data_IF_343911903881
#
_entry.id   IF_343911903881
#
_cell.length_a   1.000
_cell.length_b   1.000
_cell.length_c   1.000
_cell.angle_alpha   90.00
_cell.angle_beta   90.00
_cell.angle_gamma   90.00
#
_symmetry.space_group_name_H-M   'P 1'
#
loop_
_entity.id
_entity.type
_entity.pdbx_description
1 polymer ?
#
# COMPACT_ATOMS: atom_id res chain seq x y z
N UNK A 1 -3.06 -29.45 22.63
CA UNK A 1 -4.58 -29.30 23.19
C UNK A 1 -5.85 -28.89 22.41
N UNK A 2 -6.55 -29.65 23.33
CA UNK A 2 -7.73 -29.44 21.93
C UNK A 2 -8.56 -28.03 22.01
N UNK A 3 -8.90 -27.32 20.52
CA UNK A 3 -9.85 -26.65 20.30
C UNK A 3 -10.75 -26.67 21.25
N UNK A 4 -11.21 -25.19 21.82
CA UNK A 4 -12.96 -24.80 22.31
C UNK A 4 -13.98 -24.98 21.55
N UNK A 5 -13.52 -24.84 19.83
CA UNK A 5 -14.53 -24.42 18.87
C UNK A 5 -14.39 -25.47 17.30
N UNK A 6 -15.51 -25.97 16.88
CA UNK A 6 -15.10 -26.59 15.42
C UNK A 6 -14.40 -25.00 14.49
N UNK A 7 -15.43 -24.60 14.72
CA UNK A 7 -15.87 -23.16 13.38
C UNK A 7 -15.97 -21.70 14.29
N UNK A 8 -14.89 -20.86 13.99
CA UNK A 8 -15.43 -19.73 14.65
C UNK A 8 -15.17 -18.45 13.68
N UNK A 9 -16.34 -17.63 13.87
CA UNK A 9 -16.38 -16.42 12.61
C UNK A 9 -15.99 -14.79 13.36
N UNK A 10 -15.31 -13.82 12.41
CA UNK A 10 -14.82 -12.81 12.61
C UNK A 10 -15.69 -11.92 11.86
N UNK A 11 -16.77 -10.76 12.16
CA UNK A 11 -17.23 -9.95 11.15
C UNK A 11 -16.28 -8.16 11.17
N UNK A 12 -15.77 -7.85 10.32
CA UNK A 12 -15.30 -6.42 10.76
C UNK A 12 -14.65 -6.15 9.16
N UNK A 13 -15.23 -4.66 9.19
CA UNK A 13 -14.77 -3.56 8.46
C UNK A 13 -13.77 -3.71 7.47
N UNK A 14 -12.57 -3.73 8.56
CA UNK A 14 -10.76 -3.50 8.30
C UNK A 14 -10.29 -2.71 7.59
N UNK A 15 -11.06 -1.35 7.62
CA UNK A 15 -10.97 0.20 7.35
C UNK A 15 -10.49 1.11 7.66
N UNK A 16 -8.74 1.02 8.04
CA UNK A 16 -8.03 -0.26 8.01
C UNK A 16 -7.81 -1.24 8.70
N UNK A 17 -7.50 -2.50 8.41
CA UNK A 17 -6.85 -3.53 9.68
C UNK A 17 -5.97 -3.18 10.14
N UNK A 18 -6.28 -3.09 12.11
CA UNK A 18 -5.50 -2.72 12.85
C UNK A 18 -4.97 -3.71 14.08
N UNK A 19 -4.20 -3.30 14.96
CA UNK A 19 -3.76 -4.16 15.64
C UNK A 19 -4.99 -5.34 16.95
N UNK A 20 -5.69 -4.11 16.94
CA UNK A 20 -7.13 -4.83 18.11
C UNK A 20 -7.93 -5.42 16.78
N UNK A 21 -7.91 -5.33 15.78
CA UNK A 21 -8.56 -6.47 14.64
C UNK A 21 -7.62 -7.72 14.35
N UNK A 22 -6.46 -7.26 14.53
CA UNK A 22 -5.75 -8.76 14.52
C UNK A 22 -5.36 -9.24 15.79
N UNK A 23 -5.34 -9.44 16.76
CA UNK A 23 -5.67 -9.60 18.13
C UNK A 23 -6.94 -10.41 18.34
N UNK A 24 -7.83 -9.68 17.65
CA UNK A 24 -9.00 -10.28 18.22
C UNK A 24 -9.19 -11.72 16.96
N UNK A 25 -8.50 -11.76 15.81
CA UNK A 25 -8.52 -12.74 14.53
C UNK A 25 -7.45 -13.85 15.75
N UNK A 26 -6.76 -13.18 15.83
CA UNK A 26 -5.31 -13.95 16.33
C UNK A 26 -5.70 -15.53 17.45
N UNK A 27 -6.70 -15.20 18.58
CA UNK A 27 -7.91 -15.34 19.39
C UNK A 27 -8.93 -16.02 18.76
N UNK A 28 -9.25 -15.87 17.86
CA UNK A 28 -10.17 -16.56 17.04
C UNK A 28 -9.82 -18.33 16.95
N UNK A 29 -8.48 -17.48 15.96
CA UNK A 29 -7.76 -18.82 15.41
C UNK A 29 -6.92 -19.74 16.13
N UNK A 30 -6.49 -19.22 18.04
CA UNK A 30 -6.58 -19.86 18.45
C UNK A 30 -7.56 -20.86 19.39
N UNK A 31 -8.38 -20.03 19.39
CA UNK A 31 -9.60 -20.88 20.06
C UNK A 31 -10.54 -22.05 19.11
N UNK A 32 -10.17 -22.19 17.99
CA UNK A 32 -10.81 -22.57 16.77
C UNK A 32 -9.92 -23.68 15.84
N UNK A 33 -10.71 -24.90 15.32
CA UNK A 33 -10.21 -25.40 14.41
C UNK A 33 -9.71 -24.78 13.10
N UNK A 34 -11.20 -24.43 12.91
CA UNK A 34 -11.19 -23.42 11.75
C UNK A 34 -11.78 -22.20 11.35
N UNK A 35 -10.84 -20.75 11.06
CA UNK A 35 -11.56 -19.69 11.09
C UNK A 35 -11.79 -18.58 10.33
N UNK A 36 -12.71 -18.18 10.19
CA UNK A 36 -13.12 -17.62 8.94
C UNK A 36 -13.54 -15.84 9.45
N UNK A 37 -12.91 -15.13 8.53
CA UNK A 37 -12.74 -13.49 8.51
C UNK A 37 -13.77 -13.20 7.39
N UNK A 38 -14.75 -12.46 7.50
CA UNK A 38 -15.75 -11.72 6.60
C UNK A 38 -15.70 -10.15 7.28
N UNK A 39 -15.23 -9.83 5.84
CA UNK A 39 -14.39 -8.25 5.71
C UNK A 39 -15.72 -7.25 4.62
N UNK A 40 -16.87 -6.60 4.96
CA UNK A 40 -17.47 -6.07 3.68
C UNK A 40 -17.75 -4.54 4.40
N UNK A 41 -17.97 -3.49 3.96
CA UNK A 41 -18.25 -2.15 4.33
C UNK A 41 -19.20 -1.36 2.92
N UNK A 42 -20.39 -0.98 2.98
CA UNK A 42 -21.13 -0.07 2.44
C UNK A 42 -21.24 1.74 2.37
N UNK A 43 -21.07 2.08 2.54
CA UNK A 43 -19.94 2.74 1.13
C UNK A 43 -18.77 2.26 1.43
N UNK A 44 -17.62 2.20 0.67
CA UNK A 44 -15.97 2.02 0.76
C UNK A 44 -15.55 3.30 1.21
N UNK A 45 -14.58 2.87 2.10
CA UNK A 45 -13.51 4.19 2.38
C UNK A 45 -12.23 3.98 1.79
N UNK A 46 -11.73 5.06 1.64
CA UNK A 46 -10.35 5.54 0.37
C UNK A 46 -9.31 4.71 1.06
N UNK A 47 -8.61 4.10 0.74
CA UNK A 47 -7.01 3.50 1.23
C UNK A 47 -7.69 2.11 1.90
N UNK A 48 -9.08 1.88 1.53
CA UNK A 48 -9.27 0.30 2.24
C UNK A 48 -10.10 -0.45 0.98
N UNK A 49 -10.16 0.16 0.27
CA UNK A 49 -10.21 -0.57 -0.94
C UNK A 49 -10.52 -2.54 -0.41
N UNK A 50 -11.66 -2.77 -1.41
CA UNK A 50 -11.66 -4.85 -1.23
C UNK A 50 -9.94 -5.49 -1.72
N UNK A 51 -9.60 -4.92 -2.77
CA UNK A 51 -8.33 -4.98 -3.32
C UNK A 51 -7.41 -5.13 -1.73
N UNK A 52 -6.88 -4.23 -1.11
CA UNK A 52 -6.13 -4.36 -0.30
C UNK A 52 -6.21 -5.18 1.13
N UNK A 53 -7.52 -5.19 1.31
CA UNK A 53 -8.37 -5.54 2.96
C UNK A 53 -8.28 -7.28 2.14
N UNK A 54 -8.69 -7.58 1.09
CA UNK A 54 -7.86 -9.15 0.68
C UNK A 54 -6.60 -9.29 1.14
N UNK A 55 -5.26 -8.43 0.50
CA UNK A 55 -3.80 -8.55 0.69
C UNK A 55 -3.46 -8.49 1.98
N UNK A 56 -3.99 -7.62 3.02
CA UNK A 56 -3.49 -7.58 3.95
C UNK A 56 -4.10 -8.95 4.94
N UNK A 57 -5.11 -9.33 4.56
CA UNK A 57 -5.82 -10.10 5.37
C UNK A 57 -5.54 -11.71 5.17
N UNK A 58 -4.99 -12.00 3.69
CA UNK A 58 -3.82 -12.97 2.78
C UNK A 58 -2.91 -13.45 3.82
N UNK A 59 -2.14 -11.97 3.43
CA UNK A 59 -0.48 -11.93 4.03
C UNK A 59 -0.71 -12.02 5.61
N UNK A 60 -1.39 -11.51 6.24
CA UNK A 60 -1.20 -11.70 7.95
C UNK A 60 -2.23 -13.03 8.60
N UNK A 61 -2.89 -13.63 7.85
CA UNK A 61 -3.87 -14.49 8.04
C UNK A 61 -3.77 -15.75 7.11
N UNK A 62 -3.00 -16.24 6.60
CA UNK A 62 -2.73 -16.96 5.72
C UNK A 62 -3.53 -18.66 5.95
N UNK A 63 -3.41 -19.09 7.44
CA UNK A 63 -4.53 -20.28 8.19
C UNK A 63 -6.18 -19.54 8.04
N UNK A 64 -6.36 -18.09 7.64
CA UNK A 64 -8.04 -18.24 8.04
C UNK A 64 -8.84 -17.75 6.67
N UNK A 65 -10.28 -18.88 6.71
CA UNK A 65 -10.43 -18.71 4.95
C UNK A 65 -11.52 -17.47 5.01
N UNK A 66 -10.52 -16.08 4.53
CA UNK A 66 -10.98 -14.81 4.33
C UNK A 66 -11.66 -14.77 3.11
N UNK A 67 -12.96 -14.06 3.25
CA UNK A 67 -14.26 -13.37 2.26
C UNK A 67 -14.16 -12.30 2.46
N UNK A 68 -13.87 -11.22 1.38
CA UNK A 68 -14.15 -9.68 1.29
C UNK A 68 -14.78 -9.58 0.26
N UNK A 69 -15.61 -9.22 0.54
CA UNK A 69 -17.06 -8.74 -0.55
C UNK A 69 -16.78 -6.87 -1.04
N UNK A 70 -17.56 -7.06 -1.90
CA UNK A 70 -17.51 -5.45 -2.75
C UNK A 70 -18.77 -4.67 -2.16
N UNK A 71 -18.60 -3.28 -1.69
CA UNK A 71 -19.43 -2.76 -1.28
C UNK A 71 -21.22 -2.96 -2.57
N UNK A 72 -20.82 -3.16 -3.61
CA UNK A 72 -23.07 -3.38 -4.04
C UNK A 72 -22.88 -5.24 -3.87
N UNK A 73 -22.35 -5.65 -2.82
CA UNK A 73 -22.71 -6.90 -2.33
C UNK A 73 -23.22 -6.82 -1.16
N UNK A 74 -22.70 -6.07 -0.29
CA UNK A 74 -23.03 -5.35 0.76
C UNK A 74 -24.05 -4.81 1.67
N UNK A 75 -25.06 -4.88 2.32
CA UNK A 75 -25.60 -3.84 2.57
C UNK A 75 -25.63 -2.54 3.56
N UNK A 76 -25.48 -1.38 2.78
CA UNK A 76 -25.38 -0.24 3.78
C UNK A 76 -25.02 -0.20 5.18
N UNK A 77 -23.67 0.76 5.18
CA UNK A 77 -23.40 0.60 6.74
C UNK A 77 -24.38 0.86 7.86
N UNK A 78 -25.24 1.64 7.65
CA UNK A 78 -25.85 2.34 8.60
C UNK A 78 -27.65 1.03 8.75
N UNK A 79 -27.61 0.35 7.50
CA UNK A 79 -28.69 -1.34 7.86
C UNK A 79 -29.08 -1.26 9.33
N UNK A 80 -30.17 -1.72 9.64
CA UNK A 80 -30.41 -2.34 10.98
C UNK A 80 -30.22 -3.59 11.54
N UNK A 81 -29.28 -3.94 12.57
CA UNK A 81 -28.74 -5.19 13.03
C UNK A 81 -28.99 -6.38 12.49
N UNK A 82 -30.40 -6.57 12.34
CA UNK A 82 -30.98 -7.62 12.01
C UNK A 82 -30.54 -7.91 10.31
N UNK A 83 -31.07 -6.91 9.81
CA UNK A 83 -30.46 -6.63 8.24
C UNK A 83 -29.44 -7.44 8.14
N UNK A 84 -28.10 -6.48 8.92
CA UNK A 84 -26.73 -7.20 9.00
C UNK A 84 -26.62 -8.91 9.43
N UNK A 85 -26.74 -8.74 10.59
CA UNK A 85 -26.90 -10.68 10.81
C UNK A 85 -27.44 -11.44 9.87
N UNK A 86 -28.45 -11.26 8.93
CA UNK A 86 -29.12 -12.05 8.21
C UNK A 86 -28.30 -11.78 6.91
N UNK A 87 -27.42 -10.89 6.57
CA UNK A 87 -26.76 -10.97 5.68
C UNK A 87 -25.46 -12.23 5.85
N UNK A 88 -24.88 -11.88 6.94
CA UNK A 88 -23.71 -12.13 7.34
C UNK A 88 -24.16 -14.01 7.11
N UNK A 89 -25.81 -14.27 8.04
CA UNK A 89 -25.57 -15.72 7.93
C UNK A 89 -25.94 -16.67 6.38
N UNK A 90 -26.49 -15.37 5.58
CA UNK A 90 -26.68 -15.85 4.16
C UNK A 90 -25.36 -15.61 3.25
N UNK A 91 -24.15 -15.36 3.32
CA UNK A 91 -22.77 -15.09 3.34
C UNK A 91 -22.80 -16.65 3.70
N UNK A 92 -22.40 -17.15 5.17
CA UNK A 92 -21.63 -17.98 5.70
C UNK A 92 -22.34 -19.28 4.50
N UNK A 93 -23.52 -19.14 4.37
CA UNK A 93 -24.35 -20.87 3.45
C UNK A 93 -23.54 -20.94 2.07
N UNK A 94 -23.85 -19.56 1.78
CA UNK A 94 -23.52 -19.32 -0.17
C UNK A 94 -21.96 -18.97 0.15
N UNK A 95 -20.85 -18.37 0.40
CA UNK A 95 -19.85 -17.80 -0.01
C UNK A 95 -18.93 -18.65 1.02
N UNK A 96 -18.93 -19.10 2.32
CA UNK A 96 -18.22 -19.58 3.15
C UNK A 96 -18.85 -21.45 3.01
N UNK A 97 -20.09 -21.64 2.40
CA UNK A 97 -20.57 -23.07 2.18
C UNK A 97 -20.55 -23.77 3.72
N UNK A 98 -20.65 -23.43 4.75
CA UNK A 98 -20.67 -23.42 6.17
C UNK A 98 -21.02 -22.86 6.92
N UNK A 99 -21.52 -23.29 8.40
CA UNK A 99 -21.98 -22.91 9.35
C UNK A 99 -20.71 -22.80 10.56
N UNK A 100 -20.71 -21.82 11.42
CA UNK A 100 -19.89 -21.38 12.74
C UNK A 100 -20.96 -21.62 13.85
N UNK A 101 -19.69 -22.20 14.79
CA UNK A 101 -20.29 -22.27 16.34
C UNK A 101 -19.64 -21.32 17.08
N UNK A 102 -18.99 -20.54 16.73
CA UNK A 102 -18.72 -19.09 17.61
C UNK A 102 -18.42 -18.25 16.68
N UNK A 103 -19.48 -16.81 17.34
CA UNK A 103 -18.86 -15.84 16.69
C UNK A 103 -17.92 -14.74 17.88
N UNK A 104 -17.07 -14.36 17.00
CA UNK A 104 -15.87 -13.19 17.62
C UNK A 104 -15.90 -11.54 17.83
N UNK A 105 -16.33 -10.96 18.69
CA UNK A 105 -16.46 -9.42 18.96
C UNK A 105 -15.80 -9.01 19.79
N UNK A 106 -15.47 -7.54 20.14
CA UNK A 106 -15.20 -6.80 20.53
C UNK A 106 -16.40 -5.88 21.01
N UNK A 107 -17.50 -6.13 20.38
CA UNK A 107 -18.53 -4.63 20.61
C UNK A 107 -19.83 -5.59 21.65
N UNK A 108 -20.69 -4.75 21.96
CA UNK A 108 -21.79 -4.91 22.80
C UNK A 108 -22.90 -6.23 22.29
N UNK A 109 -23.04 -5.93 20.60
CA UNK A 109 -24.23 -6.59 19.83
C UNK A 109 -23.52 -7.53 19.55
N UNK A 110 -22.84 -8.29 20.17
CA UNK A 110 -22.11 -10.00 20.02
C UNK A 110 -23.28 -10.56 20.16
N UNK A 111 -23.98 -11.22 21.24
CA UNK A 111 -24.89 -11.43 21.65
C UNK A 111 -25.78 -11.94 20.64
N UNK A 112 -26.43 -10.51 20.07
CA UNK A 112 -27.96 -10.77 19.27
C UNK A 112 -27.53 -11.27 18.02
N UNK A 113 -26.06 -11.07 17.78
CA UNK A 113 -25.35 -11.88 16.31
C UNK A 113 -25.60 -13.06 16.59
N UNK A 114 -24.87 -14.16 17.96
CA UNK A 114 -25.04 -15.33 17.90
C UNK A 114 -26.88 -16.09 17.97
N UNK A 115 -27.52 -14.86 18.58
CA UNK A 115 -28.78 -15.23 18.47
C UNK A 115 -29.26 -15.57 17.04
N UNK A 116 -29.14 -14.99 16.30
CA UNK A 116 -29.54 -14.62 14.49
C UNK A 116 -29.20 -15.85 13.99
N UNK A 117 -27.52 -16.33 14.22
CA UNK A 117 -27.08 -17.43 13.20
C UNK A 117 -27.35 -18.32 13.80
N UNK A 118 -27.41 -18.29 15.06
CA UNK A 118 -28.07 -20.08 15.88
C UNK A 118 -29.14 -19.91 15.29
N UNK A 119 -30.55 -19.24 15.14
CA UNK A 119 -31.67 -19.08 14.83
C UNK A 119 -31.28 -19.77 12.89
N UNK A 120 -30.77 -19.22 12.02
CA UNK A 120 -30.31 -19.20 10.69
C UNK A 120 -29.91 -20.85 10.46
N UNK A 121 -29.34 -20.90 11.70
CA UNK A 121 -28.08 -22.26 10.88
C UNK A 121 -28.77 -23.62 11.68
N UNK A 122 -30.10 -23.52 12.42
CA UNK A 122 -30.52 -24.36 13.68
C UNK A 122 -29.91 -25.49 14.18
N UNK A 123 -28.49 -25.00 14.83
CA UNK A 123 -27.94 -25.02 16.04
C UNK A 123 -27.47 -24.10 17.25
N UNK A 124 -26.25 -24.26 18.11
CA UNK A 124 -26.21 -23.33 18.79
C UNK A 124 -24.80 -22.33 18.40
N UNK A 125 -24.91 -21.39 18.65
CA UNK A 125 -24.03 -20.53 18.37
C UNK A 125 -23.16 -19.69 19.75
N UNK A 126 -22.05 -19.62 19.73
CA UNK A 126 -21.79 -19.26 21.13
C UNK A 126 -20.76 -17.71 20.85
N UNK A 127 -21.15 -16.33 21.13
CA UNK A 127 -21.13 -15.70 21.25
C UNK A 127 -19.04 -15.31 22.03
N UNK A 128 -18.35 -15.24 21.74
CA UNK A 128 -16.87 -15.22 22.49
C UNK A 128 -16.56 -13.56 22.54
N UNK A 129 -16.56 -13.04 23.80
CA UNK A 129 -16.47 -11.23 23.66
C UNK A 129 -14.56 -11.62 23.30
N UNK A 130 -13.81 -10.38 23.22
CA UNK A 130 -12.72 -10.13 23.12
C UNK A 130 -12.31 -8.48 23.35
N UNK A 131 -11.74 -8.73 24.39
CA UNK A 131 -11.31 -7.12 25.04
C UNK A 131 -12.13 -6.28 24.46
N UNK A 132 -13.23 -6.02 25.26
CA UNK A 132 -14.69 -5.22 24.96
C UNK A 132 -13.56 -3.54 25.71
N UNK A 133 -13.09 -3.56 26.46
CA UNK A 133 -12.80 -2.03 27.06
C UNK A 133 -11.46 -1.81 26.24
N UNK A 134 -11.26 -2.68 25.24
CA UNK A 134 -9.91 -2.12 24.27
C UNK A 134 -8.87 -2.28 25.24
N UNK A 135 -7.99 -2.68 26.49
CA UNK A 135 -7.27 -2.36 27.25
C UNK A 135 -5.73 -3.24 26.56
N UNK A 136 -5.96 -4.26 26.07
CA UNK A 136 -4.77 -4.30 25.19
C UNK A 136 -4.43 -3.23 23.77
N UNK A 137 -5.16 -3.19 22.76
CA UNK A 137 -5.17 -2.70 22.15
C UNK A 137 -6.32 -1.44 21.91
N UNK A 138 -5.71 -0.22 22.30
CA UNK A 138 -6.55 1.13 22.79
C UNK A 138 -6.62 1.54 21.10
N UNK A 139 -7.46 1.31 19.82
CA UNK A 139 -7.27 1.46 18.69
C UNK A 139 -8.87 1.80 18.27
N UNK A 140 -8.69 2.52 17.53
CA UNK A 140 -10.36 3.28 17.04
C UNK A 140 -10.16 3.37 15.20
N UNK A 141 -11.04 2.58 14.88
CA UNK A 141 -10.93 2.67 13.09
C UNK A 141 -10.65 4.46 12.54
N UNK A 142 -12.16 5.17 13.88
CA UNK A 142 -12.44 6.43 13.20
C UNK A 142 -11.11 7.27 13.12
N UNK A 143 -10.22 7.21 14.26
CA UNK A 143 -9.06 7.87 14.73
C UNK A 143 -8.43 7.99 14.12
N UNK A 144 -7.92 6.43 13.23
CA UNK A 144 -7.07 6.39 11.75
C UNK A 144 -7.19 6.33 10.77
N UNK A 145 -8.68 6.89 10.88
CA UNK A 145 -9.07 7.30 9.42
C UNK A 145 -9.07 8.90 9.50
N UNK A 146 -8.89 9.50 10.36
CA UNK A 146 -8.76 10.93 10.24
C UNK A 146 -7.51 11.01 10.64
N UNK A 147 -6.16 10.24 10.80
CA UNK A 147 -5.28 10.58 10.64
C UNK A 147 -3.88 9.44 10.73
N UNK A 148 -4.07 9.15 9.71
CA UNK A 148 -3.02 7.34 9.68
C UNK A 148 -1.65 7.41 9.97
N UNK A 149 -1.11 8.40 9.74
CA UNK A 149 0.13 9.00 9.73
C UNK A 149 0.37 8.79 11.65
N UNK A 150 -0.26 9.79 11.65
CA UNK A 150 -0.26 9.99 13.80
C UNK A 150 -0.52 8.74 14.48
N UNK A 151 -0.94 7.85 14.19
CA UNK A 151 -1.61 6.47 14.84
C UNK A 151 -0.84 5.06 14.07
N UNK A 152 -0.17 5.82 12.93
CA UNK A 152 0.74 4.27 12.82
C UNK A 152 1.30 3.36 13.36
N UNK A 153 1.70 3.47 14.83
CA UNK A 153 2.07 2.32 15.72
C UNK A 153 0.83 1.42 16.16
N UNK A 154 -0.46 1.66 15.75
CA UNK A 154 -1.36 0.51 15.58
C UNK A 154 -1.73 -0.17 14.40
N UNK A 155 -1.10 -0.07 13.44
CA UNK A 155 -1.33 -0.73 12.31
C UNK A 155 0.42 -1.85 12.28
N UNK A 156 0.07 -3.00 11.23
CA UNK A 156 1.11 -3.62 11.30
C UNK A 156 1.37 -2.92 9.98
N UNK A 157 2.88 -3.26 9.90
CA UNK A 157 3.81 -2.78 8.61
C UNK A 157 3.47 -2.96 7.23
N UNK A 158 2.84 -4.19 7.01
CA UNK A 158 1.81 -4.88 5.85
C UNK A 158 1.08 -4.16 5.53
N UNK A 159 -0.13 -3.06 6.76
CA UNK A 159 -1.43 -2.69 6.18
C UNK A 159 -0.45 -0.90 6.24
N UNK A 160 0.23 -0.92 6.67
CA UNK A 160 0.50 0.74 6.96
C UNK A 160 1.18 0.93 5.46
N UNK A 161 1.95 -0.18 4.56
CA UNK A 161 2.71 0.32 3.48
C UNK A 161 2.06 0.95 2.74
N UNK A 162 0.52 0.62 2.63
CA UNK A 162 -0.21 0.91 1.30
C UNK A 162 -0.80 2.35 1.23
N UNK A 163 -0.60 3.01 2.83
CA UNK A 163 -0.71 4.15 3.35
C UNK A 163 0.47 5.43 2.75
N UNK A 164 1.67 4.67 2.71
CA UNK A 164 2.80 5.76 2.39
C UNK A 164 2.97 6.16 1.05
N UNK A 165 2.98 7.31 1.25
CA UNK A 165 3.47 8.59 -0.18
C UNK A 165 4.78 8.04 -0.86
N UNK A 166 4.74 7.76 -2.16
CA UNK A 166 5.29 7.68 -2.41
C UNK A 166 5.90 9.13 -3.33
N UNK A 167 7.02 9.46 -3.23
CA UNK A 167 7.47 10.95 -4.34
C UNK A 167 8.60 10.42 -4.79
N UNK A 168 8.33 10.22 -6.63
CA UNK A 168 9.37 10.21 -7.22
C UNK A 168 10.29 11.20 -7.61
N UNK A 169 11.47 10.70 -7.85
CA UNK A 169 12.51 11.66 -8.23
C UNK A 169 12.37 11.24 -10.15
N UNK A 170 12.46 12.13 -10.36
CA UNK A 170 12.95 11.85 -11.99
C UNK A 170 13.72 13.33 -12.45
N UNK A 171 14.64 13.54 -13.88
CA UNK A 171 15.12 14.09 -14.45
C UNK A 171 16.41 13.23 -14.96
N UNK A 172 17.38 13.94 -15.58
CA UNK A 172 18.43 13.42 -16.19
C UNK A 172 19.59 13.31 -15.33
N UNK A 173 20.65 12.41 -15.76
CA UNK A 173 21.77 12.35 -15.57
C UNK A 173 22.35 13.42 -14.92
N UNK A 174 23.12 12.95 -13.72
CA UNK A 174 23.67 14.08 -12.68
C UNK A 174 22.49 15.76 -12.73
N UNK A 175 21.75 15.59 -12.41
CA UNK A 175 20.63 16.24 -11.95
C UNK A 175 20.65 16.50 -10.56
N UNK A 176 21.11 15.78 -9.50
CA UNK A 176 21.44 15.36 -8.21
C UNK A 176 19.94 15.00 -7.70
N UNK A 177 19.70 14.39 -8.33
CA UNK A 177 18.26 13.04 -7.96
C UNK A 177 18.56 12.59 -6.33
N UNK A 178 19.54 11.69 -6.23
CA UNK A 178 20.49 10.70 -6.03
C UNK A 178 20.80 11.31 -4.36
N UNK A 179 21.27 12.59 -4.42
CA UNK A 179 21.72 13.25 -3.31
C UNK A 179 20.26 13.97 -2.60
N UNK A 180 18.91 14.80 -3.55
CA UNK A 180 18.02 15.22 -3.04
C UNK A 180 17.00 14.04 -2.31
N UNK A 181 17.24 12.56 -3.17
CA UNK A 181 16.32 11.51 -2.09
C UNK A 181 17.29 11.28 -0.72
N UNK A 182 18.37 11.53 -0.75
CA UNK A 182 18.73 10.68 0.24
C UNK A 182 18.79 11.92 1.55
N UNK A 183 18.79 13.23 1.04
CA UNK A 183 18.55 14.37 1.64
C UNK A 183 17.20 14.71 2.76
N UNK A 184 16.25 14.25 1.58
CA UNK A 184 14.81 13.84 2.18
C UNK A 184 14.39 13.19 3.07
N UNK A 185 15.23 11.95 2.31
CA UNK A 185 14.51 10.52 3.52
C UNK A 185 15.33 11.49 4.57
N UNK A 186 16.71 11.78 5.33
CA UNK A 186 17.57 12.21 6.38
C UNK A 186 16.31 13.16 6.98
N UNK A 187 15.82 14.47 6.60
CA UNK A 187 15.37 15.43 7.09
C UNK A 187 13.69 14.87 7.71
N UNK A 188 12.81 13.89 6.89
CA UNK A 188 11.79 13.77 6.85
C UNK A 188 11.97 12.33 8.10
N UNK A 189 13.00 11.98 8.04
CA UNK A 189 13.30 10.67 9.21
C UNK A 189 12.31 9.52 8.48
N UNK A 190 12.66 8.85 7.17
CA UNK A 190 12.31 8.03 6.48
C UNK A 190 13.22 7.30 5.48
N UNK A 191 12.85 6.53 5.05
CA UNK A 191 13.43 5.82 3.44
C UNK A 191 13.59 6.78 2.24
N UNK A 192 14.50 5.98 1.57
CA UNK A 192 14.46 6.63 0.17
C UNK A 192 14.93 4.92 -0.43
N UNK A 193 14.48 5.17 -1.58
CA UNK A 193 14.94 3.77 -3.22
C UNK A 193 16.06 4.34 -3.83
N UNK A 194 16.92 3.97 -4.24
CA UNK A 194 18.37 4.01 -5.10
C UNK A 194 17.64 3.38 -6.17
N UNK A 195 18.42 3.67 -7.13
CA UNK A 195 18.03 3.77 -8.90
C UNK A 195 18.45 2.49 -9.34
N UNK A 196 17.99 0.96 -9.37
CA UNK A 196 18.70 0.27 -9.04
C UNK A 196 19.14 0.00 -11.12
N UNK A 197 18.67 0.61 -11.73
CA UNK A 197 19.20 0.97 -13.01
C UNK A 197 20.56 1.21 -13.36
N UNK A 198 21.24 2.53 -12.46
CA UNK A 198 22.56 2.69 -12.42
C UNK A 198 23.47 1.21 -12.03
N UNK A 199 22.88 0.78 -10.74
CA UNK A 199 23.66 -0.21 -10.03
C UNK A 199 23.78 -1.70 -11.54
N UNK A 200 23.00 -1.44 -12.01
CA UNK A 200 22.79 -3.36 -12.66
C UNK A 200 23.84 -2.52 -14.19
N UNK A 201 23.70 -1.16 -14.84
CA UNK A 201 24.90 -0.81 -15.53
C UNK A 201 26.20 -0.55 -15.57
N UNK A 202 26.71 -0.86 -13.90
CA UNK A 202 27.87 -0.60 -13.49
C UNK A 202 28.13 -1.70 -13.49
N UNK A 203 27.22 -2.82 -12.40
CA UNK A 203 27.43 -4.30 -12.69
C UNK A 203 27.97 -5.09 -14.23
N UNK A 204 27.59 -4.73 -14.85
CA UNK A 204 27.62 -4.93 -16.70
C UNK A 204 28.53 -4.46 -17.05
N UNK A 205 29.72 -3.48 -16.85
CA UNK A 205 30.53 -2.44 -17.60
C UNK A 205 29.97 -1.63 -18.43
N UNK A 206 29.09 -1.07 -18.29
CA UNK A 206 28.19 -0.55 -19.09
C UNK A 206 27.34 -1.18 -20.21
N UNK A 207 27.05 -2.15 -20.35
CA UNK A 207 26.55 -2.91 -21.41
C UNK A 207 24.86 -3.70 -21.16
N UNK A 208 23.75 -2.94 -21.16
CA UNK A 208 22.57 -3.53 -20.85
C UNK A 208 22.13 -3.94 -22.24
N UNK A 209 21.10 -5.35 -22.17
CA UNK A 209 20.51 -5.44 -22.78
C UNK A 209 19.12 -5.28 -23.06
N UNK A 210 18.26 -5.09 -24.08
CA UNK A 210 17.18 -5.44 -23.96
C UNK A 210 16.28 -5.73 -22.82
N UNK A 211 16.23 -7.13 -22.90
CA UNK A 211 15.80 -7.79 -21.23
C UNK A 211 16.01 -7.18 -20.01
N UNK A 212 16.99 -6.12 -19.60
CA UNK A 212 17.66 -5.83 -18.83
C UNK A 212 16.45 -4.69 -18.50
N UNK A 213 15.94 -3.93 -19.33
CA UNK A 213 14.73 -3.03 -19.23
C UNK A 213 13.89 -3.56 -18.57
N UNK A 214 13.32 -4.35 -18.44
CA UNK A 214 11.76 -5.27 -17.97
C UNK A 214 12.74 -5.57 -16.27
N UNK A 215 13.39 -6.47 -16.13
CA UNK A 215 14.25 -6.62 -15.00
C UNK A 215 14.61 -5.38 -14.04
N UNK A 216 14.78 -4.27 -14.60
CA UNK A 216 15.54 -2.71 -13.92
C UNK A 216 14.22 -1.99 -13.07
N UNK A 217 12.99 -2.43 -14.22
CA UNK A 217 11.36 -1.54 -14.05
C UNK A 217 10.93 -2.56 -12.58
N UNK A 218 11.01 -4.47 -12.86
CA UNK A 218 10.27 -5.03 -11.79
C UNK A 218 11.47 -5.02 -10.29
N UNK A 219 12.28 -5.02 -10.43
CA UNK A 219 13.87 -4.69 -9.75
C UNK A 219 13.26 -3.38 -8.56
N UNK A 220 13.32 -2.16 -9.49
CA UNK A 220 13.09 -0.87 -8.30
C UNK A 220 11.63 -1.03 -7.70
N UNK A 221 10.68 -1.76 -8.48
CA UNK A 221 9.51 -1.28 -7.79
C UNK A 221 9.26 -2.39 -6.56
N UNK A 222 10.31 -3.67 -6.34
CA UNK A 222 10.15 -4.65 -5.46
C UNK A 222 11.09 -4.14 -4.46
N UNK A 223 12.22 -3.28 -4.75
CA UNK A 223 12.77 -2.61 -3.66
C UNK A 223 11.85 -1.25 -2.99
N UNK A 224 10.85 -0.54 -3.75
CA UNK A 224 10.23 0.34 -3.24
C UNK A 224 9.11 -0.53 -2.33
N UNK A 225 8.14 -1.46 -2.01
CA UNK A 225 7.67 -2.73 -1.87
C UNK A 225 8.64 -2.79 -0.72
N UNK A 226 9.57 -3.16 -0.57
CA UNK A 226 10.33 -3.45 0.50
C UNK A 226 10.65 -2.28 1.61
N UNK A 227 11.09 -1.20 0.77
CA UNK A 227 11.32 0.35 1.49
C UNK A 227 9.62 0.48 2.63
N UNK A 228 8.70 0.48 1.77
CA UNK A 228 7.50 1.04 2.65
C UNK A 228 7.55 0.53 3.83
N UNK A 229 7.22 -0.39 4.10
CA UNK A 229 6.67 -1.18 5.74
C UNK A 229 7.80 -0.60 6.94
N UNK A 230 8.73 0.25 6.14
CA UNK A 230 9.71 0.73 7.50
C UNK A 230 9.64 2.30 6.97
N UNK A 231 8.72 2.56 6.51
CA UNK A 231 9.22 4.08 5.83
C UNK A 231 8.12 4.39 6.86
N UNK A 232 7.90 6.06 6.55
CA UNK A 232 6.81 6.84 7.80
C UNK A 232 5.74 7.10 6.52
N UNK A 233 5.48 8.52 6.36
CA UNK A 233 4.36 9.12 5.96
C UNK A 233 5.24 8.97 4.18
N UNK A 234 6.63 9.45 4.28
CA UNK A 234 6.64 9.34 2.93
C UNK A 234 7.75 8.58 2.32
N UNK A 235 7.89 7.85 1.12
CA UNK A 235 9.12 6.96 0.55
C UNK A 235 9.60 7.80 -0.95
N UNK A 236 11.06 8.18 -0.57
CA UNK A 236 11.43 8.79 -2.06
C UNK A 236 12.32 7.88 -2.65
N UNK A 237 11.37 7.71 -4.32
CA UNK A 237 11.98 6.46 -4.78
C UNK A 237 12.92 7.68 -5.97
N UNK A 238 14.39 7.17 -6.23
CA UNK A 238 15.14 7.56 -7.26
C UNK A 238 15.24 6.25 -7.48
N UNK A 239 14.66 5.63 -8.94
CA UNK A 239 13.82 6.58 -9.78
C UNK A 239 12.15 5.68 -9.95
N UNK A 240 11.81 6.06 -11.17
CA UNK A 240 10.53 5.46 -11.38
C UNK A 240 10.79 4.49 -12.55
N UNK A 241 9.80 3.23 -12.96
CA UNK A 241 9.53 2.35 -14.35
C UNK A 241 9.59 3.49 -15.07
N UNK A 242 8.53 4.93 -14.96
CA UNK A 242 8.97 5.89 -15.89
C UNK A 242 10.52 6.39 -16.75
N UNK A 243 11.25 6.04 -15.64
CA UNK A 243 12.67 6.47 -16.59
C UNK A 243 13.00 5.18 -16.90
N UNK A 244 12.95 3.98 -16.76
CA UNK A 244 13.58 2.79 -17.45
C UNK A 244 12.50 2.86 -19.05
N UNK A 245 11.54 3.10 -19.02
CA UNK A 245 10.88 3.05 -20.32
C UNK A 245 11.74 4.15 -21.16
N UNK A 246 11.87 5.69 -20.50
CA UNK A 246 12.78 5.71 -21.50
C UNK A 246 14.32 5.61 -22.29
N UNK A 247 14.64 4.85 -21.55
CA UNK A 247 16.11 4.28 -21.33
C UNK A 247 15.92 3.37 -22.65
N UNK A 248 14.54 2.12 -22.14
CA UNK A 248 13.75 1.08 -22.99
C UNK A 248 13.93 2.29 -24.88
N UNK A 249 13.11 2.87 -24.98
CA UNK A 249 12.98 3.47 -26.06
C UNK A 249 14.28 4.32 -26.69
N UNK A 250 14.59 4.92 -25.67
CA UNK A 250 16.18 5.25 -26.34
C UNK A 250 17.36 4.42 -26.89
N UNK A 251 17.42 3.70 -25.82
CA UNK A 251 18.85 2.64 -26.22
C UNK A 251 18.35 1.55 -26.92
N UNK A 252 16.78 0.78 -27.62
CA UNK A 252 16.56 -0.02 -28.02
C UNK A 252 15.16 -0.13 -29.31
N UNK A 253 14.65 1.39 -29.15
CA UNK A 253 13.52 1.95 -30.12
C UNK A 253 12.45 1.25 -29.91
N UNK A 254 12.26 0.08 -28.59
CA UNK A 254 10.79 -0.27 -28.18
C UNK A 254 10.93 -0.68 -27.11
N UNK A 255 9.66 -0.92 -26.03
CA UNK A 255 9.45 -1.41 -24.96
C UNK A 255 9.03 -2.81 -24.79
N UNK A 256 9.20 -3.16 -23.22
CA UNK A 256 7.92 -4.31 -23.81
C UNK A 256 7.26 -4.10 -23.23
N UNK A 257 5.52 -4.61 -23.30
CA UNK A 257 4.30 -4.60 -22.99
C UNK A 257 4.46 -4.23 -21.17
N UNK A 258 4.72 -4.96 -21.11
CA UNK A 258 4.90 -5.50 -19.37
C UNK A 258 5.47 -4.12 -18.79
N UNK A 259 6.84 -3.75 -18.90
CA UNK A 259 7.25 -2.21 -18.83
C UNK A 259 6.17 -0.92 -18.98
N UNK A 260 5.59 -1.31 -20.09
CA UNK A 260 4.98 -0.23 -20.24
C UNK A 260 3.49 0.16 -19.16
N UNK A 261 3.27 -1.13 -18.77
CA UNK A 261 2.19 -0.67 -17.63
C UNK A 261 2.96 -0.88 -16.48
N UNK A 262 3.70 -1.33 -15.95
CA UNK A 262 4.81 -1.15 -14.70
C UNK A 262 5.16 0.56 -14.80
N UNK A 263 5.34 1.39 -15.88
CA UNK A 263 5.39 3.04 -16.26
C UNK A 263 4.26 3.90 -15.65
N UNK A 264 3.16 3.12 -15.89
CA UNK A 264 1.51 3.89 -15.33
C UNK A 264 1.86 3.78 -13.84
N UNK A 265 2.99 2.78 -12.80
CA UNK A 265 2.91 2.75 -11.34
C UNK A 265 2.52 4.02 -11.13
N UNK A 266 1.37 4.50 -10.07
CA UNK A 266 1.25 5.67 -9.01
C UNK A 266 2.01 6.15 -7.99
N UNK A 267 2.53 7.39 -8.25
CA UNK A 267 3.43 8.11 -7.34
C UNK A 267 1.89 9.48 -6.56
N UNK A 268 2.51 9.75 -5.63
CA UNK A 268 1.65 11.06 -4.55
C UNK A 268 2.39 12.03 -5.84
N UNK A 269 3.59 12.32 -5.64
CA UNK A 269 4.37 13.49 -6.03
C UNK A 269 5.09 13.12 -6.77
N UNK A 270 5.38 13.86 -8.63
CA UNK A 270 7.11 14.34 -9.05
C UNK A 270 7.69 15.23 -8.48
N UNK A 271 8.66 15.05 -8.38
CA UNK A 271 9.59 16.08 -8.41
C UNK A 271 10.81 15.54 -9.97
N UNK A 272 10.36 16.70 -10.44
CA UNK A 272 11.57 16.78 -12.02
C UNK A 272 12.67 17.72 -11.53
N UNK A 273 13.81 17.37 -11.36
CA UNK A 273 15.09 17.40 -10.93
C UNK A 273 15.52 18.41 -12.66
N UNK A 274 15.70 19.86 -12.11
CA UNK A 274 16.68 20.57 -13.87
C UNK A 274 17.21 20.26 -13.80
N UNK A 275 17.90 20.50 -14.87
CA UNK A 275 19.49 20.12 -15.37
C UNK A 275 20.15 21.65 -15.10
N UNK A 276 20.07 22.34 -13.86
CA UNK A 276 20.72 23.31 -13.49
C UNK A 276 22.14 23.39 -13.45
N UNK A 277 22.37 22.38 -12.67
CA UNK A 277 24.01 21.79 -11.87
C UNK A 277 24.84 21.96 -12.86
N UNK A 278 26.26 22.48 -12.59
CA UNK A 278 27.64 23.10 -13.53
C UNK A 278 27.67 21.48 -14.39
N UNK A 279 27.55 21.36 -15.32
CA UNK A 279 28.37 20.01 -16.21
C UNK A 279 29.58 19.11 -15.94
N UNK A 280 30.10 19.08 -14.99
CA UNK A 280 30.95 18.13 -14.91
C UNK A 280 31.56 17.17 -15.23
N UNK A 281 32.37 16.72 -16.78
CA UNK A 281 32.11 16.01 -17.47
C UNK A 281 33.26 15.01 -16.78
N UNK A 282 33.07 13.60 -15.91
CA UNK A 282 34.19 12.84 -15.46
C UNK A 282 33.72 11.46 -16.55
N UNK A 283 34.04 11.74 -18.32
CA UNK A 283 34.41 10.61 -18.64
C UNK A 283 33.35 9.60 -18.97
N UNK A 284 32.24 9.93 -18.48
CA UNK A 284 31.48 8.48 -18.40
C UNK A 284 30.02 8.82 -19.06
N UNK A 285 29.36 10.17 -18.95
CA UNK A 285 28.44 11.06 -18.92
C UNK A 285 27.99 10.90 -20.72
N UNK A 286 26.28 11.25 -20.91
CA UNK A 286 25.87 11.53 -22.37
C UNK A 286 25.96 13.19 -22.40
N UNK A 287 25.67 13.61 -23.57
CA UNK A 287 25.99 14.77 -24.19
C UNK A 287 24.58 15.95 -23.39
N UNK A 288 24.86 17.37 -23.70
CA UNK A 288 23.98 17.91 -23.19
C UNK A 288 22.58 17.95 -24.17
N UNK A 289 22.83 17.60 -25.16
CA UNK A 289 21.52 17.07 -26.04
C UNK A 289 20.48 16.30 -25.92
N UNK A 290 20.98 14.80 -25.22
CA UNK A 290 20.83 13.82 -24.41
C UNK A 290 19.77 14.39 -22.95
N UNK A 291 20.26 14.89 -22.22
CA UNK A 291 19.73 15.85 -20.98
C UNK A 291 18.51 16.59 -21.22
N UNK A 292 18.56 17.27 -22.46
CA UNK A 292 17.52 17.75 -22.36
C UNK A 292 16.10 17.40 -23.60
N UNK A 293 16.25 16.29 -24.26
CA UNK A 293 15.94 15.73 -25.30
C UNK A 293 15.50 14.45 -23.63
N UNK A 294 15.80 14.17 -22.34
CA UNK A 294 15.13 13.24 -21.36
C UNK A 294 14.29 14.34 -20.66
N UNK A 295 14.59 15.77 -20.05
CA UNK A 295 13.87 16.55 -19.56
C UNK A 295 12.60 16.76 -20.49
N UNK A 296 12.64 16.84 -21.55
CA UNK A 296 11.07 17.94 -22.59
C UNK A 296 10.27 16.03 -22.54
N UNK A 297 11.07 15.15 -22.84
CA UNK A 297 10.49 13.96 -22.52
C UNK A 297 9.19 13.68 -21.20
N UNK A 298 9.96 13.51 -19.76
CA UNK A 298 9.52 13.93 -18.89
C UNK A 298 8.25 14.87 -18.70
N UNK A 299 8.62 16.05 -18.90
CA UNK A 299 7.50 17.07 -19.31
C UNK A 299 6.27 16.64 -20.16
N UNK A 300 6.89 16.28 -21.13
CA UNK A 300 5.44 15.66 -21.96
C UNK A 300 4.76 14.71 -21.38
N UNK A 301 5.68 13.57 -21.17
CA UNK A 301 4.88 11.82 -20.44
C UNK A 301 3.90 12.60 -18.82
N UNK A 302 4.58 13.68 -18.21
CA UNK A 302 3.83 13.57 -17.25
C UNK A 302 2.79 15.02 -17.18
N UNK A 303 2.76 15.49 -18.34
CA UNK A 303 1.28 16.21 -18.86
C UNK A 303 0.58 15.38 -19.46
N UNK A 304 0.72 14.37 -20.95
CA UNK A 304 -0.09 13.81 -21.12
C UNK A 304 -0.86 12.69 -20.15
N UNK A 305 0.46 12.20 -18.84
CA UNK A 305 -0.72 11.36 -17.97
C UNK A 305 -1.66 12.26 -16.81
N UNK A 306 -1.23 13.92 -16.47
CA UNK A 306 -2.10 14.31 -16.07
C UNK A 306 -1.38 13.93 -14.47
N UNK A 307 -0.06 13.34 -14.60
CA UNK A 307 0.32 12.63 -13.33
C UNK A 307 1.02 14.18 -12.44
N UNK A 308 0.66 14.23 -11.19
CA UNK A 308 1.41 15.71 -10.35
C UNK A 308 2.57 15.46 -9.95
N UNK A 309 2.93 16.41 -10.55
CA UNK A 309 4.60 17.14 -10.58
C UNK A 309 4.71 18.67 -10.48
N UNK A 310 6.18 18.44 -9.63
CA UNK A 310 6.84 19.79 -9.74
C UNK A 310 8.08 20.13 -9.87
N UNK A 311 8.37 21.21 -11.09
CA UNK A 311 9.93 21.19 -11.00
C UNK A 311 10.79 21.60 -9.63
N UNK A 312 11.97 20.96 -9.66
CA UNK A 312 12.95 21.54 -8.65
C UNK A 312 14.37 22.29 -9.15
N UNK A 313 14.76 23.22 -8.66
CA UNK A 313 16.05 23.74 -9.41
C UNK A 313 17.02 24.49 -8.26
N UNK A 314 17.48 24.62 -8.62
CA UNK A 314 18.52 25.39 -7.81
C UNK A 314 20.04 23.91 -7.04
N UNK A 315 20.60 24.60 -5.86
CA UNK A 315 21.32 24.07 -4.79
C UNK A 315 20.59 22.40 -4.50
N UNK A 316 21.03 21.81 -3.96
CA UNK A 316 20.49 20.86 -3.08
C UNK A 316 19.45 21.84 -1.95
N UNK A 317 19.96 22.15 -1.49
CA UNK A 317 19.11 23.39 -0.14
C UNK A 317 17.94 23.86 -0.24
N UNK A 318 18.26 24.88 -1.58
CA UNK A 318 17.28 25.33 -2.08
C UNK A 318 16.08 24.22 -3.04
N UNK A 319 16.45 23.23 -3.46
CA UNK A 319 15.33 21.98 -3.80
C UNK A 319 14.68 21.12 -2.40
N UNK A 320 15.90 21.11 -1.78
CA UNK A 320 15.38 20.52 -0.70
C UNK A 320 13.75 21.69 0.23
N UNK A 321 14.31 22.46 0.44
CA UNK A 321 13.44 23.59 1.28
C UNK A 321 11.95 23.75 0.14
N UNK A 322 12.11 23.93 -0.80
CA UNK A 322 11.25 24.01 -1.66
C UNK A 322 10.03 22.98 -1.59
N UNK A 323 10.68 21.32 -2.03
CA UNK A 323 9.83 20.10 -1.84
C UNK A 323 9.59 20.15 -0.17
N UNK A 324 9.99 20.43 0.75
CA UNK A 324 9.70 20.53 2.39
C UNK A 324 8.60 21.11 2.37
N UNK A 325 8.49 22.26 1.49
CA UNK A 325 7.36 23.42 1.83
C UNK A 325 6.29 22.69 1.05
N UNK A 326 6.16 22.39 0.15
CA UNK A 326 5.30 21.31 -0.65
C UNK A 326 4.74 20.14 -0.03
N UNK A 327 5.59 19.62 0.58
CA UNK A 327 5.08 18.13 1.14
C UNK A 327 4.21 18.70 2.77
N UNK A 328 4.36 19.98 2.83
CA UNK A 328 3.64 20.27 4.31
C UNK A 328 2.59 20.62 3.85
N UNK A 329 1.58 20.93 2.65
CA UNK A 329 0.58 21.55 2.04
C UNK A 329 -0.21 20.17 1.95
N UNK A 330 0.63 18.88 1.79
CA UNK A 330 -0.10 18.15 1.14
C UNK A 330 -0.83 17.33 2.69
N UNK A 331 -0.01 17.91 3.75
CA UNK A 331 -0.63 17.72 5.37
C UNK A 331 -1.56 17.56 5.70
#
# INVERSE_FOLDING_TARGET
MSKSFQRGLIVGKFCPLHHGHEHAIRTMLAACEEGFVLSYTNPEFPGCEPARRRRWLAQLFPQARCVVLDAAEAPPNNADDLTQRQFVARVCRERLQTTVDAVFTSEDYGEGFAQELARQFGHHVRHISIDPPRLTHPVSGTQLRADIHAHRQHLSPVVYADFVERICLLGGESTGKSTLAAALAAQFQTQHVAEYGRELWESRHGHLTFSDMLHIAETQIAREEAAAPISNRFLFCDTSPLTTLFYSHHLFQRADPALEVLARRDYTLHLLCAPDFPFHQDGTRQDSAFRAAQDTWYRTELTRRGLPWMEVRGSVDERLAAVSEALRILR
#
